data_IF_073385388709
#
_entry.id   IF_073385388709
#
_cell.length_a   1.000
_cell.length_b   1.000
_cell.length_c   1.000
_cell.angle_alpha   90.00
_cell.angle_beta   90.00
_cell.angle_gamma   90.00
#
_symmetry.space_group_name_H-M   'P 1'
#
loop_
_entity.id
_entity.type
_entity.pdbx_description
1 polymer ?
#
# COMPACT_ATOMS: atom_id res chain seq x y z
N UNK A 1 29.53 39.99 -21.26
CA UNK A 1 28.88 39.06 -20.25
C UNK A 1 29.73 38.03 -20.20
N UNK A 2 30.57 37.93 -19.19
CA UNK A 2 31.59 36.29 -18.83
C UNK A 2 30.38 35.77 -18.25
N UNK A 3 30.73 34.15 -18.56
CA UNK A 3 29.66 32.98 -18.06
C UNK A 3 29.24 33.40 -16.63
N UNK A 4 30.38 33.58 -15.42
CA UNK A 4 30.45 34.36 -14.03
C UNK A 4 29.53 34.71 -14.14
N UNK A 5 29.09 36.10 -14.82
CA UNK A 5 28.02 36.89 -14.30
C UNK A 5 26.79 36.70 -15.06
N UNK A 6 26.48 35.97 -15.74
CA UNK A 6 25.17 35.09 -15.85
C UNK A 6 25.01 34.05 -14.69
N UNK A 7 25.74 33.38 -14.28
CA UNK A 7 25.66 32.24 -12.90
C UNK A 7 24.70 33.18 -11.94
N UNK A 8 25.34 34.45 -11.32
CA UNK A 8 25.46 35.62 -10.57
C UNK A 8 23.64 36.19 -10.67
N UNK A 9 23.72 36.51 -12.01
CA UNK A 9 21.87 36.81 -12.26
C UNK A 9 21.22 35.71 -12.56
N UNK A 10 21.11 34.49 -13.05
CA UNK A 10 20.59 33.59 -12.27
C UNK A 10 20.22 32.94 -10.80
N UNK A 11 21.26 32.83 -9.73
CA UNK A 11 21.41 32.94 -8.56
C UNK A 11 20.58 33.99 -7.67
N UNK A 12 20.29 35.47 -8.24
CA UNK A 12 19.80 36.65 -7.92
C UNK A 12 18.56 36.33 -7.94
N UNK A 13 18.19 36.04 -9.21
CA UNK A 13 17.05 36.09 -10.00
C UNK A 13 15.89 34.44 -9.12
N UNK A 14 16.54 33.37 -8.55
CA UNK A 14 16.54 32.30 -7.54
C UNK A 14 15.66 32.41 -6.21
N UNK A 15 16.78 33.29 -5.62
CA UNK A 15 16.20 34.11 -4.37
C UNK A 15 15.27 35.45 -4.12
N UNK A 16 14.65 35.22 -5.45
CA UNK A 16 13.71 36.47 -5.28
C UNK A 16 12.12 36.33 -5.36
N UNK A 17 12.25 34.48 -5.78
CA UNK A 17 11.04 33.91 -5.91
C UNK A 17 10.82 33.57 -4.65
N UNK A 18 11.69 33.30 -4.06
CA UNK A 18 11.49 32.90 -2.50
C UNK A 18 10.57 33.74 -1.35
N UNK A 19 10.49 34.94 -1.78
CA UNK A 19 9.50 35.86 -0.72
C UNK A 19 8.37 36.32 -1.38
N UNK A 20 7.55 35.62 -2.50
CA UNK A 20 6.36 35.46 -2.62
C UNK A 20 5.49 34.00 -2.26
N UNK A 21 4.58 35.00 -1.20
CA UNK A 21 3.84 33.75 -0.18
C UNK A 21 3.00 32.97 -0.80
N UNK A 22 2.81 33.09 -2.43
CA UNK A 22 1.70 32.46 -2.69
C UNK A 22 2.28 31.13 -3.73
N UNK A 23 4.04 31.09 -3.78
CA UNK A 23 4.78 30.22 -4.08
C UNK A 23 4.73 28.47 -3.91
N UNK A 24 3.84 28.20 -2.73
CA UNK A 24 3.62 27.09 -1.91
C UNK A 24 2.70 26.39 -2.79
N UNK A 25 1.88 26.86 -3.31
CA UNK A 25 0.82 25.93 -4.26
C UNK A 25 1.39 25.17 -5.17
N UNK A 26 2.42 26.00 -6.33
CA UNK A 26 2.77 25.58 -7.06
C UNK A 26 3.61 24.38 -7.14
N UNK A 27 4.85 24.32 -6.35
CA UNK A 27 5.61 23.42 -5.11
C UNK A 27 5.37 22.39 -4.81
N UNK A 28 3.62 22.29 -3.91
CA UNK A 28 3.45 21.11 -3.17
C UNK A 28 2.81 19.90 -4.22
N UNK A 29 2.41 20.32 -5.75
CA UNK A 29 2.19 19.08 -6.84
C UNK A 29 3.26 18.80 -6.75
N UNK A 30 4.25 19.39 -6.86
CA UNK A 30 5.78 18.25 -7.15
C UNK A 30 6.22 17.36 -6.45
N UNK A 31 5.43 16.93 -5.23
CA UNK A 31 5.83 15.93 -4.48
C UNK A 31 5.01 14.58 -4.15
N UNK A 32 4.11 14.40 -5.62
CA UNK A 32 3.51 13.14 -6.36
C UNK A 32 4.83 11.89 -6.44
N UNK A 33 5.35 11.75 -5.31
CA UNK A 33 6.39 10.53 -5.36
C UNK A 33 5.63 9.47 -5.94
N UNK A 34 6.22 9.17 -7.05
CA UNK A 34 5.98 7.84 -7.97
C UNK A 34 6.15 6.66 -7.18
N UNK A 35 4.41 6.16 -6.68
CA UNK A 35 4.27 4.60 -6.19
C UNK A 35 4.56 4.32 -7.72
N UNK A 36 5.99 3.85 -7.66
CA UNK A 36 6.37 2.19 -8.29
C UNK A 36 6.30 1.19 -7.53
N UNK A 37 5.20 0.84 -7.27
CA UNK A 37 4.07 -0.45 -7.82
C UNK A 37 4.41 -1.90 -6.58
N UNK A 38 5.88 -1.76 -6.21
CA UNK A 38 5.76 -3.38 -5.48
C UNK A 38 6.35 -3.30 -3.92
N UNK A 39 6.48 -2.18 -3.26
CA UNK A 39 6.86 -1.99 -2.09
C UNK A 39 6.04 -2.79 -0.63
N UNK A 40 4.71 -2.89 -1.12
CA UNK A 40 3.93 -3.87 -0.38
C UNK A 40 4.04 -5.58 -0.77
N UNK A 41 4.44 -5.71 -1.96
CA UNK A 41 4.99 -6.92 -2.11
C UNK A 41 6.31 -7.73 -1.67
N UNK A 42 7.70 -6.39 -1.38
CA UNK A 42 8.51 -6.69 -1.27
C UNK A 42 8.73 -7.38 0.01
N UNK A 43 7.63 -7.24 1.45
CA UNK A 43 7.45 -7.86 2.53
C UNK A 43 7.60 -9.43 2.26
N UNK A 44 6.87 -9.87 1.25
CA UNK A 44 7.09 -11.37 1.01
C UNK A 44 8.40 -11.63 1.07
N UNK A 45 9.14 -10.86 0.51
CA UNK A 45 10.69 -11.09 0.11
C UNK A 45 11.47 -11.35 1.27
N UNK A 46 11.06 -10.88 2.25
CA UNK A 46 12.12 -10.74 3.70
C UNK A 46 11.76 -12.06 4.22
N UNK A 47 13.43 -12.54 3.66
CA UNK A 47 13.81 -14.41 4.81
C UNK A 47 14.30 -13.63 5.79
N UNK A 48 13.75 -14.25 6.55
CA UNK A 48 14.40 -14.11 8.26
C UNK A 48 15.98 -15.27 8.65
N UNK A 49 16.35 -15.12 9.51
CA UNK A 49 17.17 -15.97 10.14
C UNK A 49 16.90 -16.89 11.30
N UNK A 50 17.17 -18.09 10.80
CA UNK A 50 16.81 -19.43 11.78
C UNK A 50 16.52 -19.25 13.21
N UNK A 51 15.14 -19.73 13.86
CA UNK A 51 15.39 -19.21 14.84
C UNK A 51 15.66 -20.49 15.83
N UNK A 52 16.35 -19.62 17.01
CA UNK A 52 16.84 -20.58 18.42
C UNK A 52 15.58 -21.76 18.66
N UNK A 53 15.99 -23.26 19.35
CA UNK A 53 15.21 -23.44 20.24
C UNK A 53 14.08 -22.96 21.52
N UNK A 54 14.77 -22.06 21.43
CA UNK A 54 14.37 -21.14 22.90
C UNK A 54 13.40 -20.04 22.78
N UNK A 55 13.31 -19.89 21.23
CA UNK A 55 12.77 -18.59 21.10
C UNK A 55 11.23 -19.07 20.29
N UNK A 56 10.18 -18.06 20.79
CA UNK A 56 8.89 -18.62 20.55
C UNK A 56 8.71 -18.82 18.85
N UNK A 57 7.65 -19.15 18.67
CA UNK A 57 7.23 -19.57 17.59
C UNK A 57 6.59 -18.09 16.52
N UNK A 58 7.58 -17.63 15.58
CA UNK A 58 6.99 -16.58 14.44
C UNK A 58 5.96 -16.69 14.42
N UNK A 59 4.87 -15.78 14.03
CA UNK A 59 3.63 -15.94 13.48
C UNK A 59 4.39 -15.70 11.48
N UNK A 60 3.40 -16.76 11.12
CA UNK A 60 3.65 -16.55 9.17
C UNK A 60 2.69 -15.16 8.88
N UNK A 61 3.37 -14.16 7.99
CA UNK A 61 2.50 -13.40 7.41
C UNK A 61 2.59 -13.20 5.76
N UNK A 62 1.31 -12.86 5.07
CA UNK A 62 1.30 -12.52 3.72
C UNK A 62 0.95 -11.39 3.58
N UNK A 63 1.81 -10.91 2.67
CA UNK A 63 0.91 -9.36 1.97
C UNK A 63 0.97 -9.65 0.73
N UNK A 64 -0.52 -9.16 0.16
CA UNK A 64 -1.12 -9.04 -1.39
C UNK A 64 -1.56 -7.95 -1.42
N UNK A 65 -1.94 -7.52 -2.80
CA UNK A 65 -2.04 -6.34 -3.36
C UNK A 65 -2.81 -6.24 -4.87
N UNK A 66 -3.77 -5.42 -5.22
CA UNK A 66 -4.12 -5.95 -6.61
C UNK A 66 -4.40 -4.41 -6.64
N UNK A 67 -3.52 -3.71 -7.99
CA UNK A 67 -3.49 -2.26 -8.56
C UNK A 67 -4.69 -2.18 -9.62
N UNK A 68 -4.87 -1.04 -9.95
CA UNK A 68 -5.71 -0.84 -11.35
C UNK A 68 -7.31 -0.68 -10.80
N UNK A 69 -7.71 -1.09 -9.78
CA UNK A 69 -9.25 -1.23 -9.65
C UNK A 69 -10.26 -0.20 -9.86
N UNK A 70 -11.11 -0.29 -10.97
CA UNK A 70 -11.73 0.80 -11.06
C UNK A 70 -13.17 1.19 -10.25
N UNK A 71 -12.78 1.74 -8.85
CA UNK A 71 -13.48 2.07 -7.84
C UNK A 71 -12.77 3.34 -6.97
N UNK A 72 -13.64 3.93 -5.96
CA UNK A 72 -13.22 5.28 -5.53
C UNK A 72 -12.59 4.88 -4.02
N UNK A 73 -11.65 5.36 -3.74
CA UNK A 73 -10.58 4.88 -3.00
C UNK A 73 -11.72 5.07 -1.64
N UNK A 74 -11.75 5.82 -1.57
CA UNK A 74 -12.81 6.09 -0.50
C UNK A 74 -13.76 5.58 0.20
N UNK A 75 -14.47 5.09 -0.85
CA UNK A 75 -15.46 4.38 -0.82
C UNK A 75 -14.92 2.93 -0.72
N UNK A 76 -13.90 2.40 -1.06
CA UNK A 76 -12.75 1.19 -1.03
C UNK A 76 -12.52 0.83 0.43
N UNK A 77 -12.25 1.82 0.95
CA UNK A 77 -11.62 2.56 2.08
C UNK A 77 -12.78 1.94 3.73
N UNK A 78 -13.80 1.94 3.61
CA UNK A 78 -15.03 1.53 4.40
C UNK A 78 -15.26 -0.07 4.54
N UNK A 79 -15.04 -0.42 3.35
CA UNK A 79 -14.66 -2.20 2.82
C UNK A 79 -13.41 -2.49 3.91
N UNK A 80 -12.48 -2.06 3.43
CA UNK A 80 -10.84 -2.21 4.19
C UNK A 80 -11.14 -2.17 5.34
N UNK A 81 -12.05 -1.45 5.68
CA UNK A 81 -11.37 -0.98 7.22
C UNK A 81 -12.91 -1.94 8.08
N UNK A 82 -13.49 -2.58 7.37
CA UNK A 82 -15.15 -3.60 7.74
C UNK A 82 -14.50 -5.18 8.35
N UNK A 83 -13.09 -5.31 7.30
CA UNK A 83 -12.32 -6.69 7.36
C UNK A 83 -11.40 -6.53 8.54
N UNK A 84 -11.13 -5.46 9.28
CA UNK A 84 -9.60 -5.48 9.98
C UNK A 84 -10.08 -6.04 10.84
N UNK A 85 -8.82 -6.95 11.03
CA UNK A 85 -8.94 -7.73 12.21
C UNK A 85 -9.87 -8.85 12.23
N UNK A 86 -10.68 -9.01 11.34
CA UNK A 86 -11.79 -9.81 11.40
C UNK A 86 -10.50 -11.62 10.86
N UNK A 87 -10.80 -12.76 10.98
CA UNK A 87 -10.09 -13.86 10.78
C UNK A 87 -11.03 -13.85 9.43
N UNK A 88 -9.85 -14.76 8.60
CA UNK A 88 -10.13 -14.72 6.90
C UNK A 88 -11.68 -15.06 6.84
N UNK A 89 -12.05 -16.06 7.41
CA UNK A 89 -13.24 -16.76 6.45
C UNK A 89 -14.29 -15.85 7.51
N UNK A 90 -14.21 -14.86 8.09
CA UNK A 90 -15.32 -14.64 8.52
C UNK A 90 -15.01 -13.48 7.36
N UNK A 91 -14.11 -13.20 7.32
CA UNK A 91 -13.92 -11.64 6.23
C UNK A 91 -15.03 -11.98 5.01
N UNK A 92 -14.43 -13.44 4.68
CA UNK A 92 -15.09 -13.59 3.25
C UNK A 92 -16.45 -14.16 3.19
N UNK A 93 -17.07 -14.22 4.56
CA UNK A 93 -18.90 -14.90 4.43
C UNK A 93 -18.99 -13.24 4.67
N UNK A 94 -18.65 -12.25 5.08
CA UNK A 94 -19.15 -10.90 5.28
C UNK A 94 -19.27 -10.25 3.95
N UNK A 95 -17.73 -10.51 3.39
CA UNK A 95 -18.20 -9.70 2.35
C UNK A 95 -18.79 -10.25 0.77
N UNK A 96 -19.10 -11.37 0.78
CA UNK A 96 -20.41 -11.93 -0.13
C UNK A 96 -21.63 -11.24 0.02
N UNK A 97 -21.83 -10.97 1.54
CA UNK A 97 -22.92 -9.95 1.91
C UNK A 97 -23.35 -8.42 1.66
N UNK A 98 -21.87 -7.69 1.39
CA UNK A 98 -21.98 -6.71 0.96
C UNK A 98 -22.32 -5.75 -0.22
N UNK A 99 -23.70 -5.18 -0.26
CA UNK A 99 -24.21 -4.66 -1.43
C UNK A 99 -22.99 -3.16 -2.28
N UNK A 100 -21.85 -3.71 -2.28
CA UNK A 100 -20.90 -2.95 -2.79
C UNK A 100 -20.08 -3.48 -3.45
N UNK A 101 -19.95 -2.76 -4.93
CA UNK A 101 -19.11 -3.55 -5.92
C UNK A 101 -17.74 -3.31 -5.51
N UNK A 102 -17.14 -2.70 -5.07
CA UNK A 102 -15.82 -3.26 -4.25
C UNK A 102 -15.46 -4.60 -3.56
N UNK A 103 -16.44 -4.93 -2.79
CA UNK A 103 -16.91 -5.62 -2.20
C UNK A 103 -16.37 -7.12 -3.15
N UNK A 104 -16.83 -7.18 -3.96
CA UNK A 104 -16.26 -8.43 -4.82
C UNK A 104 -14.92 -8.27 -5.28
N UNK A 105 -13.95 -7.42 -5.35
CA UNK A 105 -13.08 -7.11 -5.37
C UNK A 105 -11.71 -7.48 -4.27
N UNK A 106 -12.15 -7.46 -3.48
CA UNK A 106 -11.81 -7.20 -1.64
C UNK A 106 -11.84 -8.76 -1.78
N UNK A 107 -13.04 -9.49 -1.82
CA UNK A 107 -12.90 -10.66 -1.53
C UNK A 107 -11.76 -11.73 -2.45
N UNK A 108 -11.89 -11.36 -3.85
CA UNK A 108 -11.20 -12.35 -4.26
C UNK A 108 -9.68 -12.15 -4.02
N UNK A 109 -9.40 -10.45 -4.08
CA UNK A 109 -8.10 -10.53 -3.30
C UNK A 109 -8.01 -11.02 -1.94
N UNK A 110 -8.46 -11.58 -1.06
CA UNK A 110 -8.20 -12.49 -0.24
C UNK A 110 -7.83 -13.65 -0.17
N UNK A 111 -9.13 -13.98 -1.19
CA UNK A 111 -9.12 -15.65 -1.09
C UNK A 111 -7.45 -15.74 -2.17
N UNK A 112 -7.16 -14.86 -2.91
CA UNK A 112 -5.75 -15.42 -3.50
C UNK A 112 -4.81 -14.69 -2.49
N UNK A 113 -4.84 -14.21 -1.64
CA UNK A 113 -3.80 -14.10 -0.43
C UNK A 113 -4.00 -15.57 0.43
N UNK A 114 -4.98 -15.89 0.48
CA UNK A 114 -5.18 -16.97 1.62
C UNK A 114 -4.45 -18.18 0.61
N UNK A 115 -4.76 -18.31 -0.43
CA UNK A 115 -4.17 -19.46 -1.52
C UNK A 115 -2.96 -19.42 -1.51
N UNK A 116 -1.96 -18.22 -1.77
CA UNK A 116 -1.01 -17.61 -1.61
C UNK A 116 -0.33 -18.02 -0.17
N UNK A 117 -0.49 -18.09 0.53
CA UNK A 117 -0.13 -18.17 2.20
C UNK A 117 0.14 -19.79 2.18
N UNK A 118 -0.94 -20.37 1.43
CA UNK A 118 -0.90 -22.42 1.87
C UNK A 118 0.26 -22.86 0.90
N UNK A 119 0.24 -22.23 -0.26
CA UNK A 119 0.69 -22.68 -1.19
C UNK A 119 2.60 -21.97 -1.14
N UNK A 120 2.93 -21.35 -1.08
CA UNK A 120 3.92 -20.23 -1.14
C UNK A 120 4.62 -19.88 0.26
N UNK A 121 4.15 -20.06 1.07
CA UNK A 121 3.89 -19.44 2.54
C UNK A 121 4.11 -20.49 3.43
N UNK A 122 3.77 -21.70 3.19
CA UNK A 122 3.93 -22.66 4.08
C UNK A 122 3.28 -22.82 5.00
N UNK A 123 2.20 -22.18 4.96
CA UNK A 123 0.70 -22.24 5.98
C UNK A 123 0.14 -23.33 5.92
N UNK A 124 0.12 -24.08 6.84
CA UNK A 124 -0.57 -25.45 6.69
C UNK A 124 -2.23 -25.42 6.64
N UNK A 125 -2.82 -24.81 7.70
CA UNK A 125 -4.26 -23.87 7.89
C UNK A 125 -4.78 -22.41 7.39
N UNK A 126 -5.30 -22.46 6.17
CA UNK A 126 -5.41 -20.95 5.79
C UNK A 126 -6.71 -20.68 6.52
N UNK A 127 -7.39 -21.65 7.78
CA UNK A 127 -8.33 -20.89 8.29
C UNK A 127 -7.91 -20.25 9.46
N UNK A 128 -6.73 -20.55 9.87
CA UNK A 128 -6.04 -19.81 10.78
C UNK A 128 -5.51 -18.36 10.75
N UNK A 129 -5.90 -17.52 9.89
CA UNK A 129 -5.20 -16.53 9.06
C UNK A 129 -6.29 -15.44 9.99
N UNK A 130 -5.84 -14.10 9.92
CA UNK A 130 -7.23 -13.05 10.58
C UNK A 130 -6.23 -11.98 9.03
N UNK A 131 -6.88 -10.76 9.03
CA UNK A 131 -6.41 -9.71 8.65
C UNK A 131 -6.11 -8.77 9.52
N UNK A 132 -4.97 -8.29 9.98
CA UNK A 132 -3.82 -7.31 9.98
C UNK A 132 -4.41 -5.78 9.93
N UNK A 133 -3.56 -6.14 8.40
CA UNK A 133 -3.92 -4.76 7.94
C UNK A 133 -4.73 -4.83 6.98
N UNK A 134 -5.45 -3.48 6.16
CA UNK A 134 -6.02 -3.38 5.03
C UNK A 134 -5.89 -2.40 4.68
N UNK A 135 -5.08 -1.64 3.77
CA UNK A 135 -4.97 -0.36 3.45
C UNK A 135 -5.77 -0.26 1.68
N UNK A 136 -6.10 1.36 1.51
CA UNK A 136 -6.24 1.73 0.20
C UNK A 136 -5.86 2.88 -0.36
N UNK A 137 -4.80 2.69 -1.53
CA UNK A 137 -4.62 4.20 -2.28
C UNK A 137 -5.68 4.68 -3.38
N UNK A 138 -5.20 5.69 -3.86
CA UNK A 138 -5.16 6.49 -4.88
C UNK A 138 -4.78 5.34 -6.39
N UNK A 139 -4.72 5.01 -7.38
CA UNK A 139 -3.86 4.57 -8.16
C UNK A 139 -3.59 5.57 -8.95
N UNK A 140 -2.03 5.47 -9.33
CA UNK A 140 -1.84 6.15 -10.49
C UNK A 140 -2.82 6.42 -12.05
N UNK A 141 -3.36 7.14 -12.76
CA UNK A 141 -4.08 6.87 -13.87
C UNK A 141 -2.60 7.52 -15.11
#
# INVERSE_FOLDING_TARGET
MSKSQIGLLKSIFNLQIRQLHASSSLFAWHNYKDYSSNKWLNYNKKVFPPQTPDEERRPAYVCHQRTNIKYSPKKMWYIACLVRGMTVDKAIEQLKFVPKKGAKDVLEVIEEAKALAVKDHNVEFGSNLWVAESFVGKGSN
#
